data_IF_902504850525
#
_entry.id   IF_902504850525
#
_cell.length_a   1.000
_cell.length_b   1.000
_cell.length_c   1.000
_cell.angle_alpha   90.00
_cell.angle_beta   90.00
_cell.angle_gamma   90.00
#
_symmetry.space_group_name_H-M   'P 1'
#
loop_
_entity.id
_entity.type
_entity.pdbx_description
1 polymer ?
#
# COMPACT_ATOMS: atom_id res chain seq x y z
N UNK A 1 -36.12 -55.36 68.65
CA UNK A 1 -35.58 -53.24 68.33
C UNK A 1 -34.12 -53.47 67.51
N UNK A 2 -34.01 -54.37 66.82
CA UNK A 2 -32.18 -54.13 66.27
C UNK A 2 -32.51 -53.88 64.52
N UNK A 3 -33.29 -53.96 63.82
CA UNK A 3 -33.50 -53.79 62.40
C UNK A 3 -33.33 -52.73 62.15
N UNK A 4 -33.71 -51.28 62.59
CA UNK A 4 -34.58 -49.66 62.25
C UNK A 4 -32.86 -49.21 62.08
N UNK A 5 -31.82 -50.07 63.29
CA UNK A 5 -30.42 -49.45 63.25
C UNK A 5 -29.49 -49.11 61.78
N UNK A 6 -29.37 -50.60 61.08
CA UNK A 6 -28.77 -51.21 60.12
C UNK A 6 -29.83 -49.97 59.04
N UNK A 7 -30.61 -49.89 58.60
CA UNK A 7 -31.70 -48.65 57.60
C UNK A 7 -30.32 -47.93 57.64
N UNK A 8 -30.74 -46.75 59.17
CA UNK A 8 -30.45 -45.71 58.86
C UNK A 8 -28.28 -45.30 58.26
N UNK A 9 -27.79 -46.45 59.22
CA UNK A 9 -26.36 -46.72 58.66
C UNK A 9 -26.33 -46.75 57.40
N UNK A 10 -26.80 -47.86 56.42
CA UNK A 10 -26.58 -48.04 55.05
C UNK A 10 -27.48 -46.20 54.45
N UNK A 11 -28.23 -45.59 54.94
CA UNK A 11 -28.31 -44.15 54.33
C UNK A 11 -27.74 -43.39 54.40
N UNK A 12 -27.16 -43.27 55.45
CA UNK A 12 -25.95 -42.48 55.64
C UNK A 12 -25.08 -42.44 55.24
N UNK A 13 -24.35 -44.13 55.29
CA UNK A 13 -22.89 -44.02 53.57
C UNK A 13 -23.58 -43.87 52.60
N UNK A 14 -24.83 -44.01 52.00
CA UNK A 14 -24.79 -43.83 50.68
C UNK A 14 -25.05 -42.31 50.38
N UNK A 15 -25.71 -41.89 51.47
CA UNK A 15 -25.38 -40.14 51.31
C UNK A 15 -23.86 -39.67 51.30
N UNK A 16 -23.28 -39.90 52.24
CA UNK A 16 -21.72 -39.63 52.42
C UNK A 16 -21.26 -40.20 51.02
N UNK A 17 -21.27 -41.37 50.36
CA UNK A 17 -20.84 -41.84 48.99
C UNK A 17 -21.22 -40.62 47.84
N UNK A 18 -22.45 -40.51 47.79
CA UNK A 18 -22.94 -39.59 46.71
C UNK A 18 -22.80 -38.04 47.18
N UNK A 19 -22.07 -37.53 48.02
CA UNK A 19 -21.56 -36.12 48.96
C UNK A 19 -20.09 -36.16 47.83
N UNK A 20 -19.26 -37.12 48.30
CA UNK A 20 -17.91 -37.37 47.77
C UNK A 20 -18.09 -37.68 46.15
N UNK A 21 -19.03 -38.36 45.38
CA UNK A 21 -19.21 -38.22 43.88
C UNK A 21 -19.40 -37.00 43.81
N UNK A 22 -20.43 -35.96 44.26
CA UNK A 22 -20.92 -34.76 43.99
C UNK A 22 -19.25 -33.94 43.84
N UNK A 23 -18.69 -34.11 45.34
CA UNK A 23 -17.05 -33.21 45.12
C UNK A 23 -16.32 -33.96 44.34
N UNK A 24 -16.28 -34.91 43.79
CA UNK A 24 -15.26 -35.13 42.89
C UNK A 24 -15.95 -34.43 41.57
N UNK A 25 -16.84 -34.66 41.07
CA UNK A 25 -17.30 -34.16 39.84
C UNK A 25 -16.96 -32.86 40.20
N UNK A 26 -17.10 -31.87 41.21
CA UNK A 26 -17.22 -30.50 41.43
C UNK A 26 -15.18 -30.22 40.86
N UNK A 27 -14.73 -31.01 41.86
CA UNK A 27 -12.81 -30.77 41.31
C UNK A 27 -12.15 -31.14 39.88
N UNK A 28 -13.23 -32.02 39.19
CA UNK A 28 -12.77 -32.20 38.12
C UNK A 28 -13.56 -31.49 36.96
N UNK A 29 -14.91 -30.55 37.50
CA UNK A 29 -15.11 -29.63 36.84
C UNK A 29 -13.82 -28.51 36.68
N UNK A 30 -13.46 -28.29 37.92
CA UNK A 30 -12.86 -27.29 38.37
C UNK A 30 -11.53 -27.14 37.27
N UNK A 31 -11.21 -28.28 37.27
CA UNK A 31 -9.53 -28.81 36.58
C UNK A 31 -9.96 -28.51 35.11
N UNK A 32 -10.87 -28.75 34.80
CA UNK A 32 -11.28 -29.00 33.05
C UNK A 32 -11.92 -27.47 32.70
N UNK A 33 -11.86 -26.63 33.53
CA UNK A 33 -11.72 -25.18 33.28
C UNK A 33 -10.68 -24.45 33.47
N UNK A 34 -9.58 -24.86 34.52
CA UNK A 34 -8.84 -24.47 34.63
C UNK A 34 -7.37 -24.59 33.10
N UNK A 35 -7.90 -26.31 32.82
CA UNK A 35 -6.97 -26.47 31.73
C UNK A 35 -7.69 -25.58 30.59
N UNK A 36 -8.90 -25.41 30.24
CA UNK A 36 -9.54 -24.53 29.52
C UNK A 36 -9.25 -23.27 29.45
N UNK A 37 -8.72 -22.63 30.78
CA UNK A 37 -8.16 -21.30 30.55
C UNK A 37 -6.84 -20.91 30.42
N UNK A 38 -5.73 -22.38 30.52
CA UNK A 38 -4.64 -22.25 30.25
C UNK A 38 -4.32 -22.87 28.73
N UNK A 39 -5.15 -23.25 28.17
CA UNK A 39 -5.09 -23.43 26.67
C UNK A 39 -5.97 -22.53 25.78
N UNK A 40 -6.53 -21.25 26.62
CA UNK A 40 -7.13 -19.86 25.75
C UNK A 40 -6.02 -18.63 25.85
N UNK A 41 -5.18 -18.72 27.27
CA UNK A 41 -4.18 -17.98 27.61
C UNK A 41 -2.88 -18.61 26.87
N UNK A 42 -2.15 -19.51 26.81
CA UNK A 42 -0.88 -20.09 25.87
C UNK A 42 -0.32 -19.53 24.50
N UNK A 43 -1.88 -19.36 23.84
CA UNK A 43 -1.51 -19.13 22.21
C UNK A 43 -1.25 -17.55 22.58
N UNK A 44 -2.03 -17.10 23.74
CA UNK A 44 -1.60 -15.39 23.49
C UNK A 44 -0.06 -14.96 24.18
N UNK A 45 -0.01 -16.02 25.11
CA UNK A 45 1.51 -15.70 25.44
C UNK A 45 2.39 -15.86 24.66
N UNK A 46 2.38 -16.60 24.45
CA UNK A 46 3.76 -17.42 23.04
C UNK A 46 3.73 -16.64 22.13
N UNK A 47 1.90 -15.72 21.65
CA UNK A 47 2.20 -14.79 20.61
C UNK A 47 2.91 -13.18 20.70
N UNK A 48 2.68 -13.03 22.37
CA UNK A 48 2.97 -11.98 22.27
C UNK A 48 4.89 -12.26 22.63
N UNK A 49 5.38 -13.36 23.26
CA UNK A 49 6.53 -13.41 23.79
C UNK A 49 7.60 -13.41 22.16
N UNK A 50 6.75 -14.56 21.36
CA UNK A 50 7.69 -14.88 19.98
C UNK A 50 7.41 -13.33 19.07
N UNK A 51 6.65 -12.35 19.26
CA UNK A 51 6.89 -11.34 18.56
C UNK A 51 7.90 -10.03 18.87
N UNK A 52 8.00 -10.07 20.49
CA UNK A 52 8.67 -9.16 21.12
C UNK A 52 10.11 -10.27 20.96
N UNK A 53 10.59 -11.53 20.55
CA UNK A 53 11.97 -12.26 20.39
C UNK A 53 12.50 -11.61 18.88
N UNK A 54 11.36 -11.90 18.10
CA UNK A 54 11.40 -11.62 16.51
C UNK A 54 11.74 -9.97 16.22
N UNK A 55 11.41 -8.97 17.40
CA UNK A 55 11.55 -7.92 17.36
C UNK A 55 13.10 -7.76 17.58
N UNK A 56 13.25 -7.88 18.95
CA UNK A 56 14.89 -7.83 19.00
C UNK A 56 15.58 -8.69 18.28
N UNK A 57 15.60 -10.03 17.66
CA UNK A 57 16.45 -10.26 17.05
C UNK A 57 16.69 -9.70 15.30
N UNK A 58 15.58 -9.09 15.23
CA UNK A 58 15.91 -8.22 13.85
C UNK A 58 16.34 -6.60 14.50
N UNK A 59 16.47 -6.48 15.86
CA UNK A 59 17.07 -5.17 15.76
C UNK A 59 18.78 -4.95 16.01
N UNK A 60 19.26 -6.93 15.79
CA UNK A 60 20.39 -6.97 15.67
C UNK A 60 20.71 -6.09 14.13
N UNK A 61 19.72 -6.40 13.17
CA UNK A 61 19.47 -6.21 12.20
C UNK A 61 19.16 -4.48 11.83
N UNK A 62 18.79 -4.38 12.47
CA UNK A 62 18.92 -2.52 12.74
C UNK A 62 19.92 -1.83 12.53
N UNK A 63 21.28 -2.22 13.00
CA UNK A 63 22.93 -1.90 13.47
C UNK A 63 22.12 -0.03 13.79
N UNK A 64 21.28 0.28 14.67
CA UNK A 64 21.41 1.34 15.63
C UNK A 64 22.16 1.31 16.72
N UNK A 65 23.28 1.85 16.95
CA UNK A 65 23.87 2.25 18.45
C UNK A 65 22.68 2.88 19.55
N UNK A 66 21.86 3.05 19.29
CA UNK A 66 20.18 3.89 19.70
C UNK A 66 19.71 2.78 20.79
N UNK A 67 19.23 2.64 21.57
CA UNK A 67 18.57 1.85 23.03
C UNK A 67 17.36 1.95 22.29
N UNK A 68 16.85 0.64 22.22
CA UNK A 68 15.42 0.14 21.61
C UNK A 68 14.55 0.39 23.40
N UNK A 69 13.71 0.91 22.99
CA UNK A 69 12.77 1.55 23.70
C UNK A 69 11.39 1.18 23.27
N UNK A 70 10.47 0.02 24.77
CA UNK A 70 9.31 -0.41 24.47
C UNK A 70 8.00 0.08 24.98
N UNK A 71 7.62 0.36 24.16
CA UNK A 71 6.18 0.95 24.45
C UNK A 71 5.12 0.04 24.86
N UNK A 72 4.47 -0.02 25.82
CA UNK A 72 2.48 -0.99 26.09
C UNK A 72 1.83 0.36 26.17
N UNK A 73 0.79 0.05 25.78
CA UNK A 73 -0.87 0.83 25.88
C UNK A 73 -1.95 -0.24 26.84
N UNK A 74 -1.30 -0.91 27.41
CA UNK A 74 -1.92 -2.37 28.41
C UNK A 74 -2.91 -1.36 29.49
N UNK A 75 -4.98 -1.32 29.19
CA UNK A 75 -5.15 -0.19 29.69
C UNK A 75 -5.84 -1.11 30.75
N UNK A 76 -5.19 -2.74 31.19
CA UNK A 76 -5.42 -3.40 32.52
C UNK A 76 -4.27 -3.12 33.47
N UNK A 77 -4.41 -3.14 35.04
CA UNK A 77 -4.30 -2.62 35.71
C UNK A 77 -3.32 -3.80 36.00
N UNK A 78 -1.92 -3.04 36.77
CA UNK A 78 -0.55 -3.54 36.43
C UNK A 78 -0.54 -4.76 36.37
N UNK A 79 -0.91 -5.44 35.23
CA UNK A 79 -0.44 -7.04 35.25
C UNK A 79 1.05 -7.63 35.51
N UNK A 80 1.27 -8.97 36.03
CA UNK A 80 2.33 -9.62 36.42
C UNK A 80 3.22 -9.44 35.49
N UNK A 81 3.26 -8.76 33.94
CA UNK A 81 4.05 -8.36 33.05
C UNK A 81 4.66 -7.82 32.81
N UNK A 82 4.29 -6.57 33.90
CA UNK A 82 4.97 -5.20 34.17
C UNK A 82 6.91 -4.86 34.11
N UNK A 83 6.70 -6.28 35.20
CA UNK A 83 7.95 -6.56 35.22
C UNK A 83 8.80 -7.07 34.85
N UNK A 84 8.15 -8.29 33.99
CA UNK A 84 9.04 -8.68 32.71
C UNK A 84 9.22 -7.60 31.42
N UNK A 85 8.59 -6.68 31.22
CA UNK A 85 8.73 -5.88 30.66
C UNK A 85 9.96 -5.01 30.99
N UNK A 86 9.92 -4.26 31.86
CA UNK A 86 10.95 -3.93 32.53
C UNK A 86 12.12 -4.48 32.58
N UNK A 87 12.70 -5.69 32.65
CA UNK A 87 13.87 -6.28 32.25
C UNK A 87 13.80 -6.40 31.02
N UNK A 88 13.06 -7.04 29.95
CA UNK A 88 13.92 -6.69 28.35
C UNK A 88 13.99 -5.26 27.83
N UNK A 89 14.05 -4.06 28.44
CA UNK A 89 14.67 -3.03 28.92
C UNK A 89 13.77 -1.34 29.18
N UNK A 90 14.29 -0.78 28.93
CA UNK A 90 14.05 0.85 29.37
C UNK A 90 11.90 0.72 28.17
N UNK A 91 10.85 0.69 29.43
CA UNK A 91 9.42 0.43 29.07
C UNK A 91 8.77 1.92 29.43
N UNK A 92 7.90 2.07 28.36
CA UNK A 92 7.52 3.32 28.72
C UNK A 92 5.90 2.82 28.98
N UNK A 93 5.10 2.87 30.08
CA UNK A 93 3.55 2.54 30.01
C UNK A 93 3.01 4.08 29.29
N UNK A 94 2.16 4.07 28.54
CA UNK A 94 1.69 4.50 27.77
C UNK A 94 0.08 5.71 28.64
N UNK A 95 -0.29 4.61 29.53
CA UNK A 95 -0.99 5.40 30.48
C UNK A 95 -0.39 5.92 31.52
N UNK A 96 0.90 5.77 32.30
CA UNK A 96 1.21 6.53 33.33
C UNK A 96 2.38 7.29 32.87
N UNK A 97 2.98 7.39 32.36
CA UNK A 97 4.31 7.93 31.39
C UNK A 97 3.78 8.45 29.72
N UNK A 98 2.39 9.33 29.70
CA UNK A 98 2.25 9.59 28.13
C UNK A 98 3.08 10.38 27.71
N UNK A 99 3.13 10.30 26.24
CA UNK A 99 4.51 10.68 25.52
C UNK A 99 3.79 12.26 25.63
N UNK A 100 4.84 13.22 25.73
CA UNK A 100 4.60 14.64 25.71
C UNK A 100 4.08 15.16 24.60
N UNK A 101 3.10 15.81 25.00
CA UNK A 101 1.86 16.99 24.37
C UNK A 101 2.78 17.45 22.78
N UNK A 102 2.33 17.12 21.94
CA UNK A 102 2.96 17.77 20.54
C UNK A 102 4.03 16.70 19.89
N UNK A 103 3.68 15.60 20.58
CA UNK A 103 5.05 15.25 19.89
C UNK A 103 4.92 13.73 18.93
N UNK A 104 5.06 13.44 17.32
CA UNK A 104 4.77 12.75 16.48
C UNK A 104 4.28 11.47 17.26
N UNK A 105 5.63 10.83 17.91
CA UNK A 105 5.06 9.80 18.84
C UNK A 105 4.03 9.47 19.39
N UNK A 106 3.23 10.59 20.22
CA UNK A 106 2.24 11.38 20.86
C UNK A 106 0.86 10.42 19.75
N UNK A 107 0.78 11.34 19.02
CA UNK A 107 0.04 11.42 17.88
C UNK A 107 -0.40 10.13 17.18
N UNK A 108 0.99 8.93 16.78
CA UNK A 108 1.11 7.45 15.83
C UNK A 108 0.51 6.54 16.96
N UNK A 109 0.57 6.64 17.91
CA UNK A 109 0.01 5.71 19.57
C UNK A 109 -1.14 6.66 20.02
N UNK A 110 -2.19 6.35 19.90
CA UNK A 110 -3.66 6.44 20.73
C UNK A 110 -4.47 5.58 20.27
N UNK A 111 -4.31 4.74 21.50
CA UNK A 111 -5.42 3.58 22.25
C UNK A 111 -6.42 4.45 22.97
N UNK A 112 -7.19 4.91 22.59
CA UNK A 112 -8.68 5.07 23.29
C UNK A 112 -8.74 4.07 24.30
N UNK A 113 -8.48 4.29 25.71
CA UNK A 113 -9.07 2.94 26.29
C UNK A 113 -10.51 2.61 26.90
N UNK A 114 -11.42 3.03 26.30
CA UNK A 114 -13.06 2.53 26.52
C UNK A 114 -13.36 2.92 25.24
N UNK A 115 -13.56 2.51 24.14
CA UNK A 115 -14.37 2.06 23.22
C UNK A 115 -14.28 0.77 22.04
N UNK A 116 -15.17 0.44 22.10
CA UNK A 116 -14.85 -1.00 21.16
C UNK A 116 -14.50 -0.58 19.56
N UNK A 117 -13.53 -1.82 19.49
CA UNK A 117 -12.70 -1.79 17.86
C UNK A 117 -11.45 -1.01 17.19
N UNK A 118 -10.85 -0.24 18.27
CA UNK A 118 -9.79 0.42 17.67
C UNK A 118 -8.35 -0.42 17.34
N UNK A 119 -8.37 -0.19 15.62
CA UNK A 119 -6.86 -0.54 15.81
C UNK A 119 -6.03 -0.24 16.42
N UNK A 120 -5.07 -1.41 16.06
CA UNK A 120 -3.96 -0.84 17.25
C UNK A 120 -3.03 0.55 16.20
N UNK A 121 -3.16 0.57 15.17
CA UNK A 121 -3.32 2.33 14.44
C UNK A 121 -4.40 3.20 14.26
N UNK A 122 -5.15 3.14 15.14
CA UNK A 122 -6.00 4.41 15.13
C UNK A 122 -5.41 5.75 15.84
N UNK A 123 -5.09 6.11 14.63
CA UNK A 123 -5.35 8.07 14.70
C UNK A 123 -6.01 8.72 14.88
N UNK A 124 -6.27 9.71 16.32
CA UNK A 124 -7.15 10.12 16.51
C UNK A 124 -7.41 11.49 16.07
N UNK A 125 -6.17 11.88 16.20
CA UNK A 125 -5.30 13.50 16.46
C UNK A 125 -6.10 14.41 15.05
N UNK A 126 -6.36 14.23 14.43
CA UNK A 126 -6.80 14.67 13.33
C UNK A 126 -8.40 15.36 13.45
N UNK A 127 -8.30 16.87 14.29
CA UNK A 127 -9.47 17.62 13.79
C UNK A 127 -8.55 18.35 12.96
N UNK A 128 -9.70 19.38 11.95
CA UNK A 128 -8.62 20.37 11.44
C UNK A 128 -7.94 21.36 11.94
N UNK A 129 -6.58 22.19 11.82
CA UNK A 129 -5.68 22.53 12.91
C UNK A 129 -5.17 21.45 13.88
N UNK A 130 -5.26 20.57 13.44
CA UNK A 130 -4.60 19.11 14.75
C UNK A 130 -2.66 19.32 14.04
N UNK A 131 -1.63 19.35 15.35
CA UNK A 131 -0.66 19.32 14.62
C UNK A 131 0.24 17.75 14.70
N UNK A 132 -0.77 17.08 14.06
CA UNK A 132 -0.81 15.74 13.20
C UNK A 132 -0.29 15.41 11.74
N UNK A 133 -0.86 16.80 11.14
CA UNK A 133 -0.61 17.23 9.61
C UNK A 133 1.03 17.72 9.37
N UNK A 134 1.41 18.06 10.77
CA UNK A 134 2.99 18.67 10.60
C UNK A 134 4.35 17.47 11.15
N UNK A 135 3.83 16.60 11.28
CA UNK A 135 4.35 15.11 12.14
C UNK A 135 5.39 14.36 10.79
N UNK A 136 4.66 14.79 9.12
CA UNK A 136 5.36 14.03 8.39
C UNK A 136 5.00 12.64 8.68
N UNK A 137 5.85 11.99 7.71
CA UNK A 137 6.01 10.15 8.05
C UNK A 137 6.85 10.00 9.58
N UNK A 138 6.30 9.09 10.14
CA UNK A 138 6.66 8.46 11.33
C UNK A 138 7.82 7.73 11.32
N UNK A 139 9.24 8.23 11.65
CA UNK A 139 10.27 6.81 11.22
C UNK A 139 9.60 5.65 11.70
N UNK A 140 9.12 5.41 12.76
CA UNK A 140 8.36 4.12 13.75
C UNK A 140 7.34 3.88 13.19
N UNK A 141 6.87 4.29 12.00
CA UNK A 141 5.78 3.59 11.84
C UNK A 141 6.01 3.37 10.36
N UNK A 142 7.15 4.32 9.94
CA UNK A 142 7.50 3.44 8.05
C UNK A 142 8.69 1.85 8.90
N UNK A 143 8.93 2.06 10.08
CA UNK A 143 10.27 0.33 10.09
C UNK A 143 8.97 -0.07 10.78
N UNK A 144 8.17 -0.02 11.19
CA UNK A 144 7.36 -0.98 11.39
C UNK A 144 6.30 -1.24 9.94
N UNK A 145 6.15 -0.63 9.02
CA UNK A 145 5.68 -0.98 7.70
C UNK A 145 6.51 -1.97 7.30
N UNK A 146 8.47 -1.74 7.12
CA UNK A 146 9.25 -2.50 6.38
C UNK A 146 8.94 -3.41 7.45
N UNK A 147 9.10 -3.64 8.79
CA UNK A 147 9.02 -5.25 9.31
C UNK A 147 8.11 -6.01 9.32
N UNK A 148 6.94 -5.24 9.36
CA UNK A 148 5.68 -6.50 8.69
C UNK A 148 6.16 -6.63 7.42
N UNK A 149 6.47 -6.37 6.33
CA UNK A 149 6.94 -5.95 4.94
C UNK A 149 8.37 -7.59 4.89
N UNK A 150 8.68 -7.31 6.21
CA UNK A 150 10.16 -8.24 6.47
C UNK A 150 9.66 -9.40 6.44
N UNK A 151 8.41 -9.86 6.84
CA UNK A 151 7.67 -10.78 7.93
C UNK A 151 7.38 -11.74 6.76
N UNK A 152 7.06 -11.32 5.61
CA UNK A 152 6.83 -11.94 4.30
C UNK A 152 7.89 -11.53 3.63
N UNK A 153 9.18 -12.47 3.29
CA UNK A 153 9.96 -11.65 2.30
C UNK A 153 9.72 -12.64 1.04
N UNK A 154 8.97 -14.12 0.68
CA UNK A 154 8.57 -14.27 -0.51
C UNK A 154 7.43 -13.22 -1.15
N UNK A 155 7.00 -12.13 -0.32
CA UNK A 155 5.65 -11.49 -1.09
C UNK A 155 6.57 -10.59 -1.71
N UNK A 156 8.19 -9.97 -1.18
CA UNK A 156 8.93 -9.04 -1.94
C UNK A 156 8.67 -9.45 -3.60
N UNK A 157 8.86 -8.10 -4.18
CA UNK A 157 8.97 -8.57 -5.84
C UNK A 157 10.04 -9.17 -6.31
N UNK A 158 10.32 -10.97 -6.24
CA UNK A 158 11.58 -11.26 -6.63
C UNK A 158 12.27 -10.66 -8.00
N UNK A 159 12.66 -9.72 -8.54
CA UNK A 159 13.26 -9.67 -9.47
C UNK A 159 11.65 -8.82 -10.93
N UNK A 160 12.44 -8.35 -11.86
CA UNK A 160 11.26 -7.90 -12.55
C UNK A 160 10.39 -8.50 -13.19
N UNK A 161 8.80 -8.57 -12.59
CA UNK A 161 7.32 -8.95 -13.06
C UNK A 161 7.55 -9.98 -14.25
N UNK A 162 7.66 -11.04 -14.16
CA UNK A 162 7.37 -12.28 -15.26
C UNK A 162 6.39 -11.45 -16.00
N UNK A 163 6.79 -11.68 -17.25
CA UNK A 163 5.55 -11.09 -18.56
C UNK A 163 4.06 -11.86 -18.72
N UNK A 164 3.75 -12.97 -18.31
CA UNK A 164 3.19 -13.96 -18.52
C UNK A 164 2.02 -13.31 -17.67
N UNK A 165 2.01 -12.97 -16.85
CA UNK A 165 0.05 -12.09 -16.79
C UNK A 165 -0.36 -11.11 -17.00
N UNK A 166 0.65 -10.17 -17.87
CA UNK A 166 0.29 -8.86 -18.51
C UNK A 166 -0.86 -9.40 -19.95
N UNK A 167 -0.89 -10.73 -20.51
CA UNK A 167 -1.17 -10.62 -21.87
C UNK A 167 -2.87 -11.63 -21.49
N UNK A 168 -3.37 -11.70 -21.08
CA UNK A 168 -4.83 -12.26 -20.66
C UNK A 168 -6.20 -10.98 -20.43
N UNK A 169 -5.75 -10.00 -21.31
CA UNK A 169 -6.79 -9.25 -21.17
C UNK A 169 -6.12 -9.18 -23.36
N UNK A 170 -7.02 -9.58 -23.39
CA UNK A 170 -7.01 -9.49 -25.37
C UNK A 170 -8.37 -8.29 -25.04
N UNK A 171 -8.21 -7.10 -25.30
CA UNK A 171 -9.10 -6.26 -25.78
C UNK A 171 -10.24 -7.58 -26.95
N UNK A 172 -11.70 -7.85 -26.35
CA UNK A 172 -12.11 -8.74 -27.62
C UNK A 172 -11.88 -8.03 -29.20
N UNK A 173 -11.48 -9.07 -29.52
CA UNK A 173 -10.48 -8.31 -30.92
C UNK A 173 -11.87 -7.45 -31.81
N UNK A 174 -11.07 -6.15 -32.23
CA UNK A 174 -11.87 -5.75 -33.53
C UNK A 174 -12.17 -7.08 -34.47
N UNK A 175 -13.76 -6.74 -34.76
CA UNK A 175 -13.85 -8.32 -35.70
C UNK A 175 -12.63 -7.79 -36.95
N UNK A 176 -11.85 -9.52 -37.07
CA UNK A 176 -11.28 -9.01 -37.92
C UNK A 176 -11.23 -8.41 -39.09
N UNK A 177 -10.41 -7.46 -39.71
CA UNK A 177 -10.33 -7.17 -41.26
C UNK A 177 -10.11 -8.31 -41.94
N UNK A 178 -10.95 -8.46 -43.48
CA UNK A 178 -10.66 -9.75 -44.06
C UNK A 178 -9.35 -9.96 -44.45
N UNK A 179 -8.42 -11.07 -44.88
CA UNK A 179 -6.96 -11.44 -44.83
C UNK A 179 -6.85 -10.25 -47.11
N UNK A 180 -5.39 -9.60 -46.70
CA UNK A 180 -5.54 -9.18 -47.69
C UNK A 180 -5.18 -10.03 -48.88
N UNK A 181 -5.40 -10.00 -50.33
CA UNK A 181 -4.68 -10.75 -51.43
C UNK A 181 -3.66 -10.94 -51.31
N UNK A 182 -3.07 -12.17 -51.88
CA UNK A 182 -1.87 -12.56 -51.98
C UNK A 182 -0.83 -11.97 -53.01
N UNK A 183 0.31 -11.14 -52.74
CA UNK A 183 0.87 -10.55 -53.45
C UNK A 183 1.83 -11.40 -54.21
N UNK A 184 2.23 -10.96 -55.13
CA UNK A 184 3.13 -11.78 -56.49
C UNK A 184 4.48 -11.97 -55.71
N UNK A 185 4.88 -13.06 -56.03
CA UNK A 185 6.59 -12.99 -55.35
C UNK A 185 7.61 -12.82 -56.83
N UNK A 186 8.11 -11.35 -56.53
CA UNK A 186 9.17 -10.85 -57.06
C UNK A 186 10.53 -11.51 -56.58
N UNK A 187 10.62 -12.68 -57.21
CA UNK A 187 12.23 -13.26 -57.53
C UNK A 187 13.29 -12.48 -58.72
N UNK A 188 13.64 -11.72 -58.22
CA UNK A 188 14.66 -11.49 -59.23
C UNK A 188 15.48 -10.04 -58.73
N UNK A 189 16.50 -9.63 -57.44
CA UNK A 189 17.12 -8.47 -57.71
C UNK A 189 18.13 -8.50 -56.21
N UNK A 190 19.05 -9.76 -56.86
CA UNK A 190 20.00 -10.01 -55.78
C UNK A 190 21.36 -10.26 -56.52
N UNK A 191 22.22 -9.39 -57.20
CA UNK A 191 23.76 -9.54 -57.49
C UNK A 191 24.09 -8.32 -58.11
N UNK A 192 24.26 -7.32 -57.25
CA UNK A 192 25.14 -5.86 -57.23
C UNK A 192 25.11 -5.15 -56.32
N UNK A 193 25.86 -5.22 -55.04
CA UNK A 193 26.46 -4.09 -53.93
C UNK A 193 27.60 -5.19 -53.42
N UNK A 194 28.54 -5.34 -53.23
CA UNK A 194 29.43 -5.50 -53.04
C UNK A 194 30.17 -3.91 -52.59
N UNK A 195 30.51 -4.04 -51.04
CA UNK A 195 31.87 -3.26 -50.53
C UNK A 195 31.61 -1.71 -50.44
N UNK A 196 30.14 -1.34 -49.37
CA UNK A 196 31.02 -0.24 -48.98
C UNK A 196 32.11 -0.79 -47.42
N UNK A 197 32.79 0.40 -47.10
CA UNK A 197 33.85 0.29 -45.96
C UNK A 197 32.86 0.37 -44.95
N UNK A 198 33.41 -0.88 -43.81
CA UNK A 198 33.26 -0.80 -42.49
C UNK A 198 33.04 0.14 -41.41
N UNK A 199 32.37 0.91 -41.55
CA UNK A 199 31.92 2.65 -40.73
C UNK A 199 31.68 1.46 -39.48
N UNK A 200 32.16 1.83 -38.49
CA UNK A 200 31.88 1.20 -36.85
C UNK A 200 30.50 2.38 -36.89
N UNK A 201 29.50 1.95 -37.22
CA UNK A 201 28.21 2.40 -36.22
C UNK A 201 28.63 2.21 -35.20
N UNK A 202 28.96 2.68 -33.65
CA UNK A 202 28.71 3.21 -32.88
C UNK A 202 27.22 3.95 -32.77
N UNK A 203 26.68 2.87 -33.00
CA UNK A 203 24.87 3.29 -32.81
C UNK A 203 24.92 3.13 -31.56
N UNK A 204 24.90 4.08 -30.53
CA UNK A 204 24.96 4.05 -29.28
C UNK A 204 23.44 3.94 -29.02
N UNK A 205 23.40 2.51 -28.46
CA UNK A 205 22.31 1.87 -27.55
C UNK A 205 21.64 2.46 -26.42
N UNK A 206 20.58 3.24 -27.51
CA UNK A 206 19.61 3.79 -25.98
C UNK A 206 19.41 2.73 -25.01
N UNK A 207 19.73 2.60 -24.06
CA UNK A 207 19.08 1.81 -23.23
C UNK A 207 17.69 2.19 -22.99
N UNK A 208 16.76 1.06 -23.70
CA UNK A 208 15.21 1.20 -23.97
C UNK A 208 15.06 1.74 -22.29
N UNK A 209 14.01 2.16 -21.99
CA UNK A 209 13.71 3.23 -20.65
C UNK A 209 13.45 1.88 -20.02
N UNK A 210 13.39 1.51 -18.61
CA UNK A 210 13.20 0.75 -17.79
C UNK A 210 11.31 0.78 -17.53
N UNK A 211 10.78 -0.25 -18.21
CA UNK A 211 9.17 -0.13 -17.18
C UNK A 211 8.82 -0.88 -15.76
N UNK A 212 7.93 0.21 -15.47
CA UNK A 212 7.53 -0.01 -14.17
C UNK A 212 5.87 -0.60 -13.83
N UNK A 213 5.37 -1.47 -13.62
CA UNK A 213 3.55 -1.53 -13.92
C UNK A 213 3.63 -1.78 -12.24
N UNK A 214 2.71 -0.77 -11.82
CA UNK A 214 2.18 -0.57 -10.12
C UNK A 214 0.86 -0.79 -10.30
N UNK A 215 -0.06 -1.06 -9.08
CA UNK A 215 -1.59 -1.73 -8.90
C UNK A 215 -2.07 -0.02 -8.63
N UNK A 216 -3.20 -0.08 -8.43
CA UNK A 216 -4.36 0.63 -8.58
C UNK A 216 -5.31 -0.76 -8.41
N UNK A 217 -5.00 -0.49 -6.44
CA UNK A 217 -6.37 -1.28 -6.17
C UNK A 217 -7.75 -0.53 -5.61
N UNK A 218 -8.41 -1.30 -5.89
CA UNK A 218 -10.35 -0.72 -5.69
C UNK A 218 -10.17 -1.74 -5.01
N UNK A 219 -10.18 -1.88 -2.77
CA UNK A 219 -10.66 -2.57 -1.98
C UNK A 219 -12.53 -2.22 -2.09
N UNK A 220 -13.17 -3.40 -2.84
CA UNK A 220 -14.22 -3.44 -2.28
C UNK A 220 -15.40 -3.88 -1.19
N UNK A 221 -16.36 -3.50 -0.70
CA UNK A 221 -17.03 -4.52 0.35
C UNK A 221 -18.50 -5.02 -0.18
N UNK A 222 -18.71 -4.81 -1.14
CA UNK A 222 -19.98 -4.84 -1.92
C UNK A 222 -20.09 -6.54 -1.40
N UNK A 223 -19.77 -7.13 -1.38
CA UNK A 223 -19.98 -8.62 -1.55
C UNK A 223 -20.14 -9.02 0.25
N UNK A 224 -18.88 -8.33 1.00
CA UNK A 224 -19.32 -8.68 2.15
C UNK A 224 -20.38 -7.71 2.87
N UNK A 225 -20.33 -6.41 2.43
CA UNK A 225 -21.79 -6.04 3.08
C UNK A 225 -23.13 -6.58 2.18
N UNK A 226 -23.45 -6.90 1.14
CA UNK A 226 -24.44 -8.05 1.03
C UNK A 226 -24.66 -9.20 1.97
N UNK A 227 -23.51 -9.76 2.52
CA UNK A 227 -23.34 -11.01 3.06
C UNK A 227 -23.66 -10.77 4.59
N UNK A 228 -23.51 -9.90 5.21
CA UNK A 228 -23.43 -9.33 5.97
C UNK A 228 -24.56 -8.23 6.65
N UNK A 229 -25.84 -8.15 5.35
CA UNK A 229 -26.88 -6.92 5.34
C UNK A 229 -27.28 -6.96 6.80
N UNK A 230 -27.59 -8.41 7.34
CA UNK A 230 -28.89 -8.54 8.66
C UNK A 230 -28.32 -8.36 9.73
N UNK A 231 -27.09 -8.14 9.64
CA UNK A 231 -26.20 -8.05 11.01
C UNK A 231 -25.48 -6.50 10.90
N UNK A 232 -24.95 -5.84 9.90
CA UNK A 232 -25.02 -4.59 9.69
C UNK A 232 -26.13 -3.47 10.82
N UNK A 233 -24.88 -2.49 11.33
CA UNK A 233 -26.09 -1.57 12.32
C UNK A 233 -26.33 -0.51 10.99
N UNK A 234 -27.48 0.36 11.34
CA UNK A 234 -27.69 1.11 10.59
C UNK A 234 -26.56 1.97 9.93
N UNK A 235 -25.97 2.89 10.90
CA UNK A 235 -24.53 3.51 11.02
C UNK A 235 -23.82 2.51 9.59
N UNK A 236 -23.96 1.83 9.83
CA UNK A 236 -22.56 1.05 8.69
C UNK A 236 -23.78 0.59 7.23
N UNK A 237 -24.89 0.13 7.06
CA UNK A 237 -25.75 0.29 6.19
C UNK A 237 -25.71 1.35 5.48
N UNK A 238 -26.16 2.72 5.80
CA UNK A 238 -26.20 3.90 5.33
C UNK A 238 -25.11 4.48 4.58
N UNK A 239 -24.04 3.39 4.57
CA UNK A 239 -22.14 3.41 3.85
C UNK A 239 -22.21 2.66 3.03
N UNK A 240 -23.73 1.56 2.91
CA UNK A 240 -23.21 0.82 1.57
C UNK A 240 -22.89 1.72 0.69
N UNK A 241 -22.31 0.76 -0.58
CA UNK A 241 -21.92 1.58 -2.04
C UNK A 241 -23.27 0.77 -2.94
N UNK A 242 -23.66 1.55 -3.45
CA UNK A 242 -24.55 0.74 -4.32
C UNK A 242 -24.24 0.43 -5.29
N UNK A 243 -23.47 1.32 -6.19
CA UNK A 243 -22.89 1.19 -7.75
C UNK A 243 -21.29 1.03 -7.70
N UNK A 244 -21.29 -0.19 -7.10
CA UNK A 244 -19.63 -0.70 -6.78
C UNK A 244 -19.28 -0.98 -8.28
N UNK A 245 -19.93 -1.67 -9.21
CA UNK A 245 -19.59 -2.01 -10.36
C UNK A 245 -19.83 -1.42 -11.30
N UNK A 246 -19.99 0.31 -10.81
CA UNK A 246 -19.79 1.32 -11.98
C UNK A 246 -18.36 1.76 -11.68
N UNK A 247 -18.13 1.54 -10.19
CA UNK A 247 -16.98 2.22 -9.98
C UNK A 247 -16.02 1.36 -10.78
N UNK A 248 -15.68 -0.04 -10.60
CA UNK A 248 -15.08 -0.72 -10.72
C UNK A 248 -14.76 -0.30 -12.71
N UNK A 249 -16.05 -0.22 -13.40
CA UNK A 249 -15.82 0.21 -14.80
C UNK A 249 -15.09 1.74 -15.14
N UNK A 250 -15.26 2.20 -14.59
CA UNK A 250 -15.10 3.86 -14.47
C UNK A 250 -13.76 4.05 -14.33
N UNK A 251 -13.29 3.08 -13.25
CA UNK A 251 -11.43 3.39 -13.00
C UNK A 251 -10.80 2.27 -13.58
N UNK A 252 -11.09 1.14 -14.15
CA UNK A 252 -10.72 0.68 -15.42
C UNK A 252 -10.53 1.28 -16.49
N UNK A 253 -11.35 2.37 -17.20
CA UNK A 253 -11.61 3.03 -18.29
C UNK A 253 -10.11 4.55 -17.61
N UNK A 254 -10.69 4.87 -16.53
CA UNK A 254 -9.69 5.78 -16.27
C UNK A 254 -8.24 5.34 -16.11
N UNK A 255 -7.62 4.54 -15.39
CA UNK A 255 -6.36 3.80 -15.70
C UNK A 255 -5.53 3.53 -17.15
N UNK A 256 -7.17 3.16 -18.40
CA UNK A 256 -6.29 2.62 -19.52
C UNK A 256 -6.07 4.23 -20.27
N UNK A 257 -7.21 5.21 -20.08
CA UNK A 257 -6.83 6.48 -20.59
C UNK A 257 -5.64 7.42 -19.96
N UNK A 258 -5.09 7.34 -18.65
CA UNK A 258 -4.10 7.26 -17.76
C UNK A 258 -2.72 6.87 -18.61
N UNK A 259 -2.96 5.55 -18.80
CA UNK A 259 -1.71 4.76 -19.52
C UNK A 259 -1.39 5.48 -20.79
N UNK A 260 -2.54 5.43 -21.65
CA UNK A 260 -2.57 6.13 -22.87
C UNK A 260 -2.03 7.20 -23.21
N UNK A 261 -2.10 8.17 -21.90
CA UNK A 261 -1.39 9.42 -22.09
C UNK A 261 0.13 9.43 -22.07
N UNK A 262 0.15 8.81 -20.93
CA UNK A 262 1.88 8.43 -20.44
C UNK A 262 2.35 7.12 -21.65
N UNK A 263 2.13 6.96 -22.60
CA UNK A 263 2.92 6.23 -23.41
C UNK A 263 3.00 7.09 -24.37
N UNK A 264 1.63 7.52 -24.71
CA UNK A 264 2.09 8.80 -25.83
C UNK A 264 3.27 10.16 -25.43
N UNK A 265 3.19 10.47 -24.45
CA UNK A 265 4.06 11.08 -23.65
C UNK A 265 5.62 10.22 -24.20
N UNK A 266 6.00 9.08 -23.84
CA UNK A 266 6.94 8.40 -23.66
C UNK A 266 7.65 8.33 -25.22
N UNK A 267 6.19 7.64 -26.22
CA UNK A 267 6.54 8.15 -27.66
C UNK A 267 7.17 9.66 -28.33
N UNK A 268 6.33 10.54 -27.82
CA UNK A 268 6.83 12.05 -28.00
C UNK A 268 8.23 11.91 -27.54
N UNK A 269 8.63 11.38 -26.17
CA UNK A 269 10.44 11.75 -25.56
C UNK A 269 11.31 11.12 -26.60
N UNK A 270 11.49 10.18 -26.92
CA UNK A 270 12.01 8.72 -27.41
C UNK A 270 12.13 8.66 -28.97
N UNK A 271 10.60 9.11 -29.93
CA UNK A 271 10.39 8.59 -30.80
C UNK A 271 10.76 9.92 -31.93
N UNK A 272 10.98 10.80 -31.39
CA UNK A 272 11.23 12.18 -31.89
C UNK A 272 12.97 12.35 -32.74
N UNK A 273 13.70 11.66 -33.36
CA UNK A 273 14.75 11.37 -33.62
C UNK A 273 14.75 11.19 -35.18
N UNK A 274 14.10 11.63 -36.43
CA UNK A 274 13.90 11.46 -37.44
C UNK A 274 12.63 12.24 -38.39
N UNK A 275 12.47 13.49 -38.01
CA UNK A 275 12.25 14.33 -39.25
C UNK A 275 12.25 16.02 -39.21
N UNK A 276 12.67 16.75 -38.70
CA UNK A 276 13.06 17.80 -38.88
C UNK A 276 13.97 18.36 -40.57
N UNK A 277 13.29 17.43 -41.60
CA UNK A 277 13.79 17.76 -42.56
C UNK A 277 12.87 18.98 -43.35
N UNK A 278 14.01 19.91 -42.74
CA UNK A 278 14.05 21.42 -43.04
C UNK A 278 13.38 22.06 -44.12
N UNK A 279 12.44 21.72 -44.75
CA UNK A 279 11.52 22.37 -45.90
C UNK A 279 11.71 23.74 -45.41
N UNK A 280 12.38 24.57 -45.84
CA UNK A 280 12.12 25.84 -46.32
C UNK A 280 11.69 25.73 -47.25
N UNK A 281 10.37 26.58 -47.20
CA UNK A 281 9.18 26.77 -48.14
C UNK A 281 8.82 28.24 -47.10
N UNK A 282 9.33 29.29 -48.03
CA UNK A 282 9.32 30.71 -47.70
C UNK A 282 8.35 30.87 -48.60
N UNK A 283 6.85 31.65 -48.11
CA UNK A 283 6.49 32.37 -48.67
C UNK A 283 5.46 32.94 -47.47
N UNK A 284 5.74 34.64 -47.59
CA UNK A 284 5.42 35.87 -47.09
C UNK A 284 3.41 36.15 -47.61
N UNK A 285 2.83 36.12 -46.52
CA UNK A 285 1.70 37.51 -46.88
C UNK A 285 1.09 37.74 -45.24
N UNK A 286 1.16 38.99 -45.15
CA UNK A 286 0.84 39.98 -44.27
C UNK A 286 -0.72 39.82 -44.05
N UNK A 287 -0.99 39.79 -42.97
CA UNK A 287 -2.11 40.50 -42.72
C UNK A 287 -2.65 40.99 -40.84
N UNK A 288 -2.32 42.12 -40.41
CA UNK A 288 -2.77 42.05 -39.17
C UNK A 288 -4.51 41.95 -38.91
N UNK A 289 -4.22 41.74 -37.19
CA UNK A 289 -4.82 42.38 -36.28
C UNK A 289 -4.88 42.24 -34.72
N UNK A 290 -5.03 43.36 -34.26
CA UNK A 290 -4.64 43.50 -32.89
C UNK A 290 -6.11 43.10 -32.13
N UNK A 291 -5.46 42.77 -30.50
CA UNK A 291 -5.45 42.85 -29.12
C UNK A 291 -5.66 42.15 -28.17
N UNK A 292 -5.72 42.76 -27.22
CA UNK A 292 -5.51 42.00 -25.53
C UNK A 292 -4.33 41.01 -25.00
N UNK A 293 -3.80 41.86 -24.07
CA UNK A 293 -2.15 40.91 -23.39
C UNK A 293 -3.33 40.62 -22.26
N UNK A 294 -2.74 39.60 -21.98
CA UNK A 294 -2.96 38.98 -20.24
C UNK A 294 -1.55 37.69 -19.66
N UNK A 295 -1.12 38.80 -19.44
CA UNK A 295 0.65 38.09 -18.84
C UNK A 295 0.32 36.74 -18.42
N UNK A 296 0.86 36.23 -18.95
CA UNK A 296 1.37 34.38 -18.25
C UNK A 296 2.62 34.20 -18.71
N UNK A 297 3.31 34.50 -17.37
CA UNK A 297 4.52 34.39 -16.89
C UNK A 297 5.02 32.59 -17.12
N UNK A 298 5.45 31.82 -18.46
CA UNK A 298 6.07 31.04 -19.04
C UNK A 298 7.41 31.22 -18.42
N UNK A 299 8.03 30.48 -17.18
CA UNK A 299 9.49 30.10 -16.84
C UNK A 299 9.67 29.22 -17.88
N UNK A 300 10.12 29.76 -18.67
CA UNK A 300 10.75 28.06 -19.89
C UNK A 300 12.36 28.15 -19.06
N UNK A 301 12.62 27.39 -18.12
CA UNK A 301 13.54 26.89 -17.80
C UNK A 301 14.35 26.13 -18.67
N UNK A 302 14.82 26.33 -19.62
CA UNK A 302 15.60 25.41 -21.06
C UNK A 302 16.91 25.69 -20.06
N UNK A 303 17.21 24.55 -19.33
CA UNK A 303 18.81 24.07 -18.92
C UNK A 303 19.42 23.02 -19.92
N UNK A 304 19.95 23.52 -20.29
CA UNK A 304 20.90 22.89 -21.61
C UNK A 304 22.26 22.47 -20.99
N UNK A 305 21.93 21.83 -19.39
CA UNK A 305 23.34 21.00 -19.28
C UNK A 305 23.01 19.55 -19.98
N UNK A 306 23.90 18.67 -20.20
CA UNK A 306 23.63 17.65 -20.89
C UNK A 306 24.16 16.93 -19.30
N UNK A 307 23.40 16.06 -18.79
CA UNK A 307 23.90 15.12 -17.96
C UNK A 307 23.34 13.40 -18.15
N UNK A 308 24.57 12.94 -17.81
CA UNK A 308 24.49 11.77 -18.02
C UNK A 308 23.32 10.92 -18.15
N UNK A 309 22.71 10.34 -19.28
CA UNK A 309 21.42 8.87 -18.57
C UNK A 309 20.75 8.35 -17.99
N UNK A 310 20.02 9.59 -17.44
CA UNK A 310 19.13 9.70 -16.82
C UNK A 310 18.24 8.55 -17.16
N UNK A 311 18.55 7.27 -16.39
CA UNK A 311 17.59 5.93 -16.92
C UNK A 311 16.00 6.29 -16.58
N UNK A 312 15.21 6.82 -17.41
CA UNK A 312 14.01 6.97 -17.66
C UNK A 312 12.84 6.13 -17.19
N UNK A 313 12.26 6.01 -15.91
CA UNK A 313 11.43 5.13 -16.00
C UNK A 313 10.39 5.57 -16.14
N UNK A 314 9.70 4.49 -16.99
CA UNK A 314 8.45 4.20 -17.58
C UNK A 314 7.78 4.04 -16.66
N UNK A 315 6.55 4.37 -15.92
CA UNK A 315 5.43 4.41 -15.02
C UNK A 315 4.46 3.86 -16.18
N UNK A 316 3.61 2.71 -15.75
CA UNK A 316 2.01 2.24 -15.97
C UNK A 316 1.33 1.89 -14.72
N UNK A 317 -0.23 1.37 -15.03
CA UNK A 317 -1.08 1.38 -13.86
C UNK A 317 -1.89 -0.13 -14.50
N UNK A 318 -1.72 -0.93 -13.20
CA UNK A 318 -2.75 -2.03 -13.72
C UNK A 318 -4.13 -1.76 -12.46
N UNK A 319 -5.31 -1.56 -12.73
CA UNK A 319 -6.74 -2.03 -11.71
C UNK A 319 -6.81 -3.08 -11.58
N UNK A 320 -6.76 -3.41 -9.89
CA UNK A 320 -7.23 -4.67 -9.22
C UNK A 320 -8.22 -4.11 -8.18
N UNK A 321 -9.70 -4.93 -8.82
CA UNK A 321 -10.67 -4.69 -8.00
C UNK A 321 -10.63 -6.03 -7.18
N UNK A 322 -10.82 -5.95 -6.00
CA UNK A 322 -10.31 -7.10 -4.78
C UNK A 322 -11.40 -6.70 -3.57
N UNK A 323 -12.29 -8.05 -3.72
CA UNK A 323 -12.82 -8.34 -2.48
C UNK A 323 -12.24 -8.93 -1.32
N UNK A 324 -11.49 -7.54 -0.20
CA UNK A 324 -10.54 -8.51 0.48
C UNK A 324 -10.82 -9.75 1.09
N UNK A 325 -12.33 -9.88 1.90
CA UNK A 325 -12.86 -10.48 2.51
C UNK A 325 -12.78 -12.09 1.70
N UNK A 326 -13.24 -11.94 0.32
CA UNK A 326 -12.93 -13.03 -0.46
C UNK A 326 -11.21 -13.67 -0.68
N UNK A 327 -10.60 -13.29 -0.17
CA UNK A 327 -8.88 -13.75 -1.22
C UNK A 327 -8.55 -14.07 0.34
N UNK A 328 -7.55 -15.18 0.63
CA UNK A 328 -6.83 -15.49 1.57
C UNK A 328 -5.85 -14.39 2.05
N UNK A 329 -5.74 -14.34 3.16
CA UNK A 329 -4.75 -13.56 3.75
C UNK A 329 -3.20 -13.01 3.40
N UNK A 330 -2.58 -14.10 2.87
CA UNK A 330 -1.28 -13.87 2.11
C UNK A 330 -1.23 -13.10 1.09
N UNK A 331 -2.72 -13.75 0.21
CA UNK A 331 -3.05 -13.14 -1.12
C UNK A 331 -3.75 -11.25 -1.54
N UNK A 332 -4.11 -10.81 0.37
CA UNK A 332 -4.31 -10.11 0.48
C UNK A 332 -3.34 -9.29 0.65
N UNK A 333 -1.86 -9.57 1.38
CA UNK A 333 -1.32 -8.87 1.52
C UNK A 333 -0.13 -8.49 0.11
N UNK A 334 -0.46 -9.75 -0.74
CA UNK A 334 0.71 -9.52 -2.05
C UNK A 334 0.41 -8.73 -2.47
N UNK A 335 -1.57 -8.83 -2.91
CA UNK A 335 -1.97 -6.85 -3.82
C UNK A 335 -1.62 -6.09 -3.13
N UNK A 336 -1.44 -5.73 -1.63
CA UNK A 336 -1.52 -4.44 -1.41
C UNK A 336 0.52 -4.05 -0.92
N UNK A 337 1.45 -5.04 -1.36
CA UNK A 337 2.44 -5.07 -0.78
C UNK A 337 3.10 -4.15 -2.61
N UNK A 338 1.83 -4.32 -3.43
CA UNK A 338 2.40 -3.74 -5.35
C UNK A 338 1.58 -2.82 -5.05
N UNK A 339 0.72 -2.61 -4.84
CA UNK A 339 -0.51 -1.45 -4.78
C UNK A 339 0.59 -0.18 -4.35
N UNK A 340 0.25 0.78 -5.53
CA UNK A 340 0.62 2.31 -5.53
C UNK A 340 -0.31 3.08 -5.45
N UNK A 341 -1.19 2.87 -5.89
CA UNK A 341 -2.96 3.56 -5.75
C UNK A 341 -3.66 2.61 -4.71
N UNK A 342 -4.23 2.71 -3.46
CA UNK A 342 -5.35 2.20 -2.46
C UNK A 342 -6.20 2.83 -2.52
N UNK A 343 -7.41 2.29 -3.95
CA UNK A 343 -8.80 3.12 -3.38
C UNK A 343 -9.82 2.67 -2.77
N UNK A 344 -10.82 2.82 -1.89
CA UNK A 344 -12.01 2.54 -1.52
C UNK A 344 -12.65 2.75 -0.48
N UNK A 345 -14.01 2.73 -0.67
CA UNK A 345 -14.72 3.23 0.85
C UNK A 345 -14.11 3.20 1.68
N UNK A 346 -14.08 3.90 3.25
CA UNK A 346 -13.83 4.13 4.41
C UNK A 346 -14.79 3.00 5.06
N UNK A 347 -13.43 2.20 5.70
CA UNK A 347 -13.43 0.75 6.09
C UNK A 347 -12.00 -0.12 6.06
N UNK A 348 -12.24 -1.08 6.94
CA UNK A 348 -11.03 -2.32 7.38
C UNK A 348 -10.12 -2.20 5.88
N UNK A 349 -10.51 -2.27 4.60
CA UNK A 349 -9.88 -2.02 3.63
C UNK A 349 -9.10 -1.57 3.06
N UNK A 350 -9.32 0.00 3.57
CA UNK A 350 -8.12 0.76 3.62
C UNK A 350 -7.26 0.91 4.90
N UNK A 351 -7.03 -0.12 5.62
CA UNK A 351 -6.39 -0.30 6.52
C UNK A 351 -4.82 -1.42 6.05
N UNK A 352 -5.25 -1.34 4.90
CA UNK A 352 -4.33 -2.33 4.06
C UNK A 352 -3.18 -1.64 3.53
N UNK A 353 -3.01 -0.10 3.80
CA UNK A 353 -2.03 1.02 3.24
C UNK A 353 -0.76 0.90 4.20
N UNK A 354 -1.15 -0.42 5.62
CA UNK A 354 -0.02 -0.91 5.92
C UNK A 354 0.95 -1.24 5.54
N UNK A 355 0.52 -2.41 4.59
CA UNK A 355 1.60 -3.15 3.87
C UNK A 355 1.94 -2.31 2.70
N UNK A 356 1.43 -1.46 2.18
CA UNK A 356 1.68 -0.33 0.59
C UNK A 356 3.19 0.23 0.74
N UNK A 357 4.20 0.53 -0.07
CA UNK A 357 5.30 1.00 -0.23
C UNK A 357 5.00 2.08 0.91
N UNK A 358 6.09 2.68 1.72
CA UNK A 358 5.66 3.85 3.09
C UNK A 358 7.17 4.72 2.05
N UNK A 359 6.75 5.92 3.11
CA UNK A 359 8.06 7.02 2.33
C UNK A 359 8.01 7.79 0.88
N UNK A 360 6.64 8.19 0.65
CA UNK A 360 6.07 9.26 -0.51
C UNK A 360 6.64 8.58 -1.92
N UNK A 361 6.21 7.12 -1.93
CA UNK A 361 6.36 6.20 -3.08
C UNK A 361 4.85 5.61 -3.27
N UNK A 362 3.51 6.20 -3.06
CA UNK A 362 2.31 5.35 -2.67
C UNK A 362 1.11 6.06 -2.29
N UNK A 363 -0.44 6.40 -2.62
CA UNK A 363 -1.18 6.62 -2.35
C UNK A 363 -2.64 6.29 -1.83
N UNK A 364 -3.14 6.85 -1.25
CA UNK A 364 -4.49 6.61 -0.76
C UNK A 364 -5.71 7.42 -0.67
N UNK A 365 -6.66 6.61 -1.83
CA UNK A 365 -8.26 7.46 -2.19
C UNK A 365 -9.23 7.07 -1.41
N UNK A 366 -9.73 7.86 -0.02
CA UNK A 366 -10.64 7.41 0.52
C UNK A 366 -11.51 7.96 0.44
N UNK A 367 -12.83 6.89 -0.25
CA UNK A 367 -14.22 7.63 -0.44
C UNK A 367 -14.94 7.11 0.86
N UNK A 368 -15.55 8.84 1.40
CA UNK A 368 -16.20 8.90 2.26
C UNK A 368 -17.73 9.38 2.01
N UNK A 369 -18.45 7.83 1.52
CA UNK A 369 -19.72 7.64 1.46
C UNK A 369 -21.03 7.65 2.62
N UNK A 370 -21.77 8.99 2.61
CA UNK A 370 -22.50 9.18 3.54
C UNK A 370 -22.03 9.20 4.86
N UNK A 371 -21.14 9.45 5.29
CA UNK A 371 -19.88 9.57 6.33
C UNK A 371 -19.26 10.92 6.34
N UNK A 372 -19.11 11.87 7.84
CA UNK A 372 -17.86 12.97 7.59
C UNK A 372 -17.44 12.78 9.24
N UNK A 373 -16.10 13.88 8.78
CA UNK A 373 -15.37 13.77 9.59
C UNK A 373 -14.27 12.63 9.92
N UNK A 374 -14.28 11.36 9.66
CA UNK A 374 -13.58 10.63 9.82
C UNK A 374 -12.10 10.44 9.07
N UNK A 375 -11.23 10.56 10.35
CA UNK A 375 -9.60 10.84 9.73
C UNK A 375 -8.56 9.81 10.09
N UNK A 376 -9.21 8.83 10.34
CA UNK A 376 -8.37 7.09 10.75
C UNK A 376 -6.84 7.08 9.38
N UNK A 377 -7.70 6.91 8.52
CA UNK A 377 -6.83 6.47 7.45
C UNK A 377 -5.89 7.66 6.94
N UNK A 378 -6.43 8.96 6.96
CA UNK A 378 -6.06 10.12 6.63
C UNK A 378 -4.45 10.47 7.62
N UNK A 379 -4.91 9.89 8.72
CA UNK A 379 -3.22 9.81 9.96
C UNK A 379 -2.55 8.95 9.58
N UNK A 380 -3.23 7.75 9.39
CA UNK A 380 -2.34 6.39 9.02
C UNK A 380 -1.33 6.71 7.83
N UNK A 381 -2.12 7.38 6.62
CA UNK A 381 -1.21 7.84 5.49
C UNK A 381 -0.27 8.91 5.48
N UNK A 382 -0.63 9.27 6.69
CA UNK A 382 0.36 10.91 7.14
C UNK A 382 1.55 9.96 7.51
N UNK A 383 1.66 8.82 8.49
CA UNK A 383 2.43 8.56 9.02
C UNK A 383 2.83 7.66 8.54
N UNK A 384 2.81 6.68 6.96
CA UNK A 384 3.09 6.09 6.70
C UNK A 384 4.04 6.86 5.05
N UNK A 385 3.81 8.16 5.10
CA UNK A 385 4.06 9.22 4.05
C UNK A 385 3.49 9.18 2.78
N UNK A 386 2.33 8.73 2.89
CA UNK A 386 1.47 7.97 1.41
C UNK A 386 0.69 9.25 1.09
N UNK A 387 0.39 9.87 -0.10
CA UNK A 387 -0.48 11.02 -0.30
C UNK A 387 -2.08 10.62 -0.20
N UNK A 388 -2.85 11.50 0.81
CA UNK A 388 -3.62 10.98 0.93
C UNK A 388 -4.60 12.27 0.01
N UNK A 389 -5.72 11.41 -0.26
CA UNK A 389 -7.04 12.32 -1.22
C UNK A 389 -8.21 11.62 -0.19
N UNK A 390 -9.21 12.61 -0.16
CA UNK A 390 -10.31 12.20 0.51
C UNK A 390 -11.67 12.67 -0.81
N UNK A 391 -12.76 11.92 -0.94
CA UNK A 391 -13.60 12.03 -1.90
C UNK A 391 -14.91 11.43 -1.31
N UNK A 392 -15.85 13.03 -0.71
CA UNK A 392 -16.70 13.03 -0.17
C UNK A 392 -17.96 12.81 -1.14
N UNK A 393 -18.92 11.97 -0.84
CA UNK A 393 -20.06 11.98 -1.62
C UNK A 393 -21.17 11.66 -0.51
N UNK A 394 -22.62 11.87 -1.16
CA UNK A 394 -24.03 11.20 -0.51
C UNK A 394 -24.68 10.82 -1.14
N UNK A 395 -25.33 9.80 -1.05
CA UNK A 395 -26.55 9.64 -1.64
C UNK A 395 -26.95 8.00 -1.73
N UNK A 396 -27.20 7.44 -3.00
CA UNK A 396 -27.15 6.01 -3.23
C UNK A 396 -26.32 5.05 -3.78
N UNK A 397 -24.79 6.21 -4.50
CA UNK A 397 -24.21 5.55 -5.11
C UNK A 397 -22.65 6.90 -4.85
N UNK A 398 -21.78 6.40 -5.46
CA UNK A 398 -20.25 7.16 -5.65
C UNK A 398 -19.90 8.04 -6.91
N UNK A 399 -20.06 9.77 -6.87
CA UNK A 399 -19.92 10.23 -7.82
C UNK A 399 -18.96 10.02 -8.49
N UNK A 400 -18.86 9.67 -9.58
CA UNK A 400 -17.89 8.85 -10.23
C UNK A 400 -16.61 10.14 -10.82
N UNK A 401 -17.08 11.26 -11.23
CA UNK A 401 -16.37 12.13 -11.75
C UNK A 401 -15.25 12.57 -10.82
N UNK A 402 -15.47 13.26 -9.73
CA UNK A 402 -15.04 13.59 -8.85
C UNK A 402 -14.01 12.32 -7.93
N UNK A 403 -14.40 10.85 -8.12
CA UNK A 403 -13.94 10.21 -7.52
C UNK A 403 -12.59 9.88 -8.48
N UNK A 404 -12.86 9.76 -10.06
CA UNK A 404 -12.02 9.77 -11.18
C UNK A 404 -10.80 10.84 -11.08
N UNK A 405 -11.11 11.82 -10.70
CA UNK A 405 -10.36 13.39 -10.72
C UNK A 405 -9.21 13.26 -9.66
N UNK A 406 -9.72 12.17 -8.00
CA UNK A 406 -8.52 12.42 -7.16
C UNK A 406 -7.77 11.12 -7.79
N UNK A 407 -8.78 10.04 -8.09
CA UNK A 407 -7.83 8.79 -8.80
C UNK A 407 -6.38 8.98 -9.79
N UNK A 408 -6.68 10.07 -10.64
CA UNK A 408 -5.69 10.39 -11.61
C UNK A 408 -4.98 11.34 -10.99
N UNK A 409 -5.57 12.44 -10.10
CA UNK A 409 -4.01 12.50 -9.25
C UNK A 409 -2.86 11.88 -8.40
N UNK A 410 -3.56 11.20 -8.40
CA UNK A 410 -2.94 10.28 -7.18
C UNK A 410 -2.41 9.04 -8.11
N UNK A 411 -2.58 8.70 -9.22
CA UNK A 411 -1.64 8.06 -10.45
C UNK A 411 -0.85 9.04 -10.83
N UNK A 412 -0.75 10.22 -10.85
CA UNK A 412 0.00 11.42 -11.43
C UNK A 412 1.08 11.38 -10.24
N UNK A 413 0.91 11.77 -8.85
CA UNK A 413 1.95 11.95 -7.97
C UNK A 413 2.71 10.17 -7.77
N UNK A 414 2.04 9.15 -8.07
CA UNK A 414 2.99 8.08 -7.53
C UNK A 414 3.81 8.11 -8.76
N UNK A 415 3.56 7.92 -10.11
CA UNK A 415 4.62 7.93 -11.50
C UNK A 415 5.87 9.15 -11.31
N UNK A 416 5.31 10.33 -10.71
CA UNK A 416 6.38 11.04 -10.50
C UNK A 416 7.47 10.61 -9.40
N UNK A 417 6.71 10.28 -8.12
CA UNK A 417 7.81 9.83 -6.94
C UNK A 417 8.41 8.66 -7.64
N UNK A 418 7.95 7.58 -8.43
CA UNK A 418 8.61 6.62 -8.94
C UNK A 418 9.71 7.13 -10.06
N UNK A 419 9.76 8.10 -10.64
CA UNK A 419 10.76 8.73 -11.57
C UNK A 419 11.61 9.24 -10.94
N UNK A 420 11.18 10.44 -9.88
CA UNK A 420 12.76 10.90 -8.37
C UNK A 420 13.50 9.93 -8.14
N UNK A 421 12.90 8.70 -7.39
CA UNK A 421 13.28 7.76 -6.68
C UNK A 421 14.07 7.16 -7.38
N UNK A 422 14.50 7.29 -8.67
CA UNK A 422 15.41 6.49 -9.36
C UNK A 422 16.36 6.97 -9.90
N UNK A 423 16.19 8.58 -10.07
CA UNK A 423 17.14 9.74 -10.52
C UNK A 423 18.01 9.59 -9.36
N UNK A 424 17.64 9.46 -7.75
CA UNK A 424 18.53 9.78 -6.47
C UNK A 424 19.39 8.32 -6.14
N UNK A 425 18.94 6.91 -7.46
CA UNK A 425 20.04 6.04 -6.90
C UNK A 425 21.03 5.55 -7.88
N UNK A 426 21.23 6.97 -8.44
CA UNK A 426 22.54 6.66 -9.51
C UNK A 426 23.72 7.19 -8.75
N UNK A 427 24.49 6.42 -8.36
CA UNK A 427 25.75 6.49 -7.10
C UNK A 427 26.51 7.59 -8.40
N UNK A 428 26.92 9.20 -7.51
CA UNK A 428 28.05 10.15 -8.31
C UNK A 428 29.19 10.18 -8.14
N UNK A 429 29.43 8.16 -7.96
CA UNK A 429 30.91 7.63 -7.99
C UNK A 429 31.18 7.29 -9.23
N UNK A 430 30.94 7.73 -10.13
CA UNK A 430 31.10 7.36 -11.74
C UNK A 430 31.45 8.84 -12.36
N UNK A 431 31.61 9.73 -11.68
CA UNK A 431 31.74 10.97 -12.22
C UNK A 431 33.44 11.28 -12.05
N UNK A 432 34.42 10.61 -11.50
CA UNK A 432 35.73 10.73 -10.31
C UNK A 432 36.74 9.98 -11.12
N UNK A 433 36.60 9.16 -11.79
CA UNK A 433 37.67 7.91 -12.32
C UNK A 433 38.47 8.62 -13.84
N UNK A 434 37.85 9.77 -14.18
CA UNK A 434 38.33 10.18 -15.36
C UNK A 434 39.28 10.91 -15.19
N UNK A 435 39.69 11.78 -14.16
CA UNK A 435 40.39 12.82 -13.94
C UNK A 435 42.27 12.68 -13.77
N UNK A 436 42.50 11.29 -13.54
CA UNK A 436 43.88 11.68 -13.06
C UNK A 436 45.09 10.29 -14.11
N UNK A 437 44.72 10.93 -14.82
CA UNK A 437 45.72 9.96 -15.90
C UNK A 437 46.68 10.73 -16.44
N UNK A 438 46.82 12.14 -16.00
CA UNK A 438 47.99 13.66 -16.47
C UNK A 438 48.97 13.66 -15.34
N UNK A 439 50.10 12.63 -15.60
CA UNK A 439 51.03 13.68 -15.28
C UNK A 439 52.40 13.13 -13.93
N UNK A 440 53.35 12.04 -14.26
CA UNK A 440 54.49 12.06 -14.41
C UNK A 440 55.47 11.08 -14.89
N UNK A 441 56.05 11.27 -16.44
CA UNK A 441 56.67 10.62 -17.14
C UNK A 441 57.56 11.45 -18.07
#
# INVERSE_FOLDING_TARGET
MGAGSNHIARLLLLLLLLLLLLLLLLLLLLLLLLLLLLLLLLPRYFLTVFTALQLLKNAAALNTSAPIQVFYTDTQPHGPYAEVLRRIGPTRSLTQDPLPNGTCLRAAFHVPPHEHGTSLFAYTGVGEGSRAARCGASPLVVAFSHWLRGLFPELRPRGAPRPHFLLSWTLPAAPAAPPPAPEPQQHHRRRAEQQAPNEQLTQTQRSAPRMEVISVMWASRARHEALSAARLSEWQRTRAVGNDGEVVRALQAEVLAWNTRASAELARKFGGGSSSSSSSSSSSSSSSSSSSSSGSISKNSSSNGSPGSNSTIAVFFELRAVELSDVPFEDQVHALVRCGVLVGAHGGGLAGQAWMEPGGRSAVVEVLHNVREQNHYAGMAALLGHLYLRHECEGAGIELPGLLAHVTAAMDWVAERRRASTAALVPAGAAGAARNSGGTG
#
